data_IF_515640554637
#
_entry.id   IF_515640554637
#
_cell.length_a   1.000
_cell.length_b   1.000
_cell.length_c   1.000
_cell.angle_alpha   90.00
_cell.angle_beta   90.00
_cell.angle_gamma   90.00
#
_symmetry.space_group_name_H-M   'P 1'
#
loop_
_entity.id
_entity.type
_entity.pdbx_description
1 polymer ?
#
# COMPACT_ATOMS: atom_id res chain seq x y z
N UNK A 1 12.44 -71.62 -23.08
CA UNK A 1 12.84 -71.17 -21.28
C UNK A 1 12.29 -69.83 -21.81
N UNK A 2 11.45 -69.35 -20.85
CA UNK A 2 11.13 -67.96 -20.33
C UNK A 2 11.17 -67.42 -19.51
N UNK A 3 12.09 -66.50 -19.77
CA UNK A 3 12.80 -65.83 -18.16
C UNK A 3 11.77 -64.49 -17.71
N UNK A 4 10.57 -64.88 -16.65
CA UNK A 4 9.61 -64.25 -16.39
C UNK A 4 10.51 -63.42 -15.52
N UNK A 5 11.03 -61.42 -16.32
CA UNK A 5 11.31 -60.89 -15.12
C UNK A 5 10.80 -60.19 -14.14
N UNK A 6 11.28 -59.89 -12.86
CA UNK A 6 10.08 -59.59 -12.26
C UNK A 6 9.31 -58.37 -12.05
N UNK A 7 8.28 -58.55 -11.12
CA UNK A 7 7.56 -57.31 -10.69
C UNK A 7 7.74 -56.20 -9.99
N UNK A 8 9.11 -55.57 -10.01
CA UNK A 8 9.68 -54.64 -9.67
C UNK A 8 9.02 -53.04 -10.21
N UNK A 9 8.24 -53.52 -10.66
CA UNK A 9 7.85 -51.91 -11.69
C UNK A 9 6.69 -50.77 -10.69
N UNK A 10 6.01 -51.29 -9.95
CA UNK A 10 5.42 -50.39 -9.72
C UNK A 10 5.70 -49.80 -8.37
N UNK A 11 6.40 -49.66 -7.48
CA UNK A 11 6.77 -48.88 -6.42
C UNK A 11 8.17 -47.67 -7.50
N UNK A 12 8.31 -47.94 -8.19
CA UNK A 12 9.59 -47.28 -9.28
C UNK A 12 8.81 -46.20 -9.63
N UNK A 13 7.35 -46.44 -10.09
CA UNK A 13 6.47 -45.61 -10.69
C UNK A 13 5.93 -44.42 -9.89
N UNK A 14 5.33 -45.11 -8.57
CA UNK A 14 4.79 -44.32 -7.98
C UNK A 14 5.75 -43.65 -6.81
N UNK A 15 6.98 -43.64 -7.12
CA UNK A 15 8.20 -42.79 -6.57
C UNK A 15 8.10 -41.66 -7.71
N UNK A 16 8.62 -42.02 -9.17
CA UNK A 16 8.63 -41.72 -10.01
C UNK A 16 7.30 -40.24 -10.62
N UNK A 17 6.23 -40.57 -9.81
CA UNK A 17 5.08 -40.18 -10.45
C UNK A 17 5.03 -38.87 -9.29
N UNK A 18 5.03 -39.17 -7.87
CA UNK A 18 5.24 -38.53 -6.75
C UNK A 18 6.12 -37.30 -6.59
N UNK A 19 7.21 -37.58 -7.31
CA UNK A 19 8.77 -36.48 -7.47
C UNK A 19 8.25 -35.77 -8.94
N UNK A 20 7.69 -36.11 -9.49
CA UNK A 20 6.81 -35.23 -10.65
C UNK A 20 6.19 -34.10 -10.04
N UNK A 21 4.92 -34.83 -9.18
CA UNK A 21 3.68 -33.12 -8.67
C UNK A 21 5.10 -32.71 -7.75
N UNK A 22 5.67 -33.64 -7.09
CA UNK A 22 6.55 -32.57 -5.69
C UNK A 22 7.52 -31.42 -6.88
N UNK A 23 8.22 -31.73 -7.41
CA UNK A 23 9.01 -30.87 -8.39
C UNK A 23 7.97 -29.78 -9.12
N UNK A 24 6.89 -30.19 -10.10
CA UNK A 24 5.73 -29.42 -10.61
C UNK A 24 5.06 -28.08 -9.65
N UNK A 25 4.55 -28.83 -8.82
CA UNK A 25 3.99 -27.76 -7.53
C UNK A 25 5.22 -27.10 -6.84
N UNK A 26 5.96 -27.31 -6.39
CA UNK A 26 7.00 -26.78 -5.96
C UNK A 26 7.37 -25.65 -6.59
N UNK A 27 8.22 -26.23 -7.95
CA UNK A 27 8.71 -25.11 -9.12
C UNK A 27 7.48 -24.11 -9.41
N UNK A 28 6.29 -24.51 -9.88
CA UNK A 28 5.39 -23.75 -10.19
C UNK A 28 4.90 -22.76 -9.62
N UNK A 29 4.65 -23.50 -8.08
CA UNK A 29 3.82 -22.52 -6.89
C UNK A 29 5.58 -20.71 -6.76
N UNK A 30 6.82 -21.02 -6.26
CA UNK A 30 7.76 -20.36 -6.43
C UNK A 30 7.37 -19.45 -7.67
N UNK A 31 7.63 -20.26 -8.53
CA UNK A 31 7.42 -19.53 -10.16
C UNK A 31 6.29 -18.27 -10.27
N UNK A 32 5.02 -18.88 -9.67
CA UNK A 32 4.00 -18.31 -9.64
C UNK A 32 3.83 -16.90 -8.59
N UNK A 33 4.78 -17.58 -7.28
CA UNK A 33 4.72 -16.46 -6.15
C UNK A 33 5.75 -15.46 -6.59
N UNK A 34 6.89 -15.22 -7.05
CA UNK A 34 7.89 -14.93 -7.82
C UNK A 34 7.46 -13.32 -8.66
N UNK A 35 6.29 -14.06 -9.40
CA UNK A 35 5.56 -12.91 -10.76
C UNK A 35 4.62 -12.43 -10.12
N UNK A 36 3.65 -12.89 -9.16
CA UNK A 36 2.06 -12.13 -8.34
C UNK A 36 2.53 -11.77 -7.05
N UNK A 37 3.39 -11.61 -6.45
CA UNK A 37 3.69 -11.00 -4.92
C UNK A 37 4.27 -9.85 -5.50
N UNK A 38 4.87 -9.52 -6.56
CA UNK A 38 5.54 -7.76 -6.55
C UNK A 38 4.39 -7.25 -7.23
N UNK A 39 3.56 -7.52 -8.34
CA UNK A 39 2.58 -7.15 -9.01
C UNK A 39 1.37 -6.91 -7.64
N UNK A 40 1.03 -7.95 -6.78
CA UNK A 40 0.22 -7.18 -5.97
C UNK A 40 0.65 -6.52 -5.18
N UNK A 41 1.79 -6.24 -4.64
CA UNK A 41 2.17 -4.94 -3.97
C UNK A 41 2.33 -3.99 -4.04
N UNK A 42 2.77 -3.65 -5.76
CA UNK A 42 2.11 -2.12 -6.64
C UNK A 42 0.97 -2.27 -6.63
N UNK A 43 -0.23 -3.09 -6.90
CA UNK A 43 -1.44 -2.98 -6.86
C UNK A 43 -2.16 -2.26 -5.48
N UNK A 44 -1.35 -2.86 -4.18
CA UNK A 44 -1.72 -2.66 -2.97
C UNK A 44 -1.15 -1.05 -2.70
N UNK A 45 0.01 -0.98 -2.83
CA UNK A 45 0.89 0.54 -3.01
C UNK A 45 -0.39 1.64 -3.60
N UNK A 46 -0.35 1.64 -5.12
CA UNK A 46 -1.44 2.19 -5.95
C UNK A 46 -2.89 2.37 -5.24
N UNK A 47 -3.89 1.29 -4.78
CA UNK A 47 -4.80 1.79 -3.80
C UNK A 47 -4.52 2.44 -3.03
N UNK A 48 -3.36 2.28 -1.92
CA UNK A 48 -3.44 2.93 -0.91
C UNK A 48 -3.34 4.68 -1.10
N UNK A 49 -2.66 5.03 -2.60
CA UNK A 49 -2.45 6.44 -2.86
C UNK A 49 -3.91 6.40 -2.92
N UNK A 50 -4.40 6.05 -4.10
CA UNK A 50 -5.64 6.08 -4.39
C UNK A 50 -6.87 7.25 -3.21
N UNK A 51 -6.57 6.97 -2.06
CA UNK A 51 -7.41 6.51 -1.06
C UNK A 51 -7.35 7.68 -0.31
N UNK A 52 -5.44 7.53 0.04
CA UNK A 52 -4.85 8.94 0.74
C UNK A 52 -5.44 10.24 -0.35
N UNK A 53 -5.25 10.26 -1.61
CA UNK A 53 -5.74 11.26 -2.51
C UNK A 53 -7.23 11.72 -2.28
N UNK A 54 -8.36 10.68 -2.27
CA UNK A 54 -9.36 11.02 -2.28
C UNK A 54 -9.81 11.84 -0.60
N UNK A 55 -9.01 11.39 0.46
CA UNK A 55 -9.03 11.93 1.65
C UNK A 55 -8.79 13.09 1.84
N UNK A 56 -7.76 13.31 1.11
CA UNK A 56 -6.99 14.71 1.04
C UNK A 56 -8.09 15.89 0.46
N UNK A 57 -8.40 15.20 -0.50
CA UNK A 57 -9.58 16.20 -1.12
C UNK A 57 -10.68 16.27 -0.88
N UNK A 58 -11.18 15.39 0.17
CA UNK A 58 -12.16 15.91 0.81
C UNK A 58 -12.10 16.36 1.91
N UNK A 59 -10.89 16.78 2.39
CA UNK A 59 -10.20 17.48 3.82
C UNK A 59 -10.58 19.24 3.09
N UNK A 60 -10.09 19.13 1.59
CA UNK A 60 -9.60 20.56 1.02
C UNK A 60 -11.02 20.70 0.55
N UNK A 61 -11.94 19.88 0.40
CA UNK A 61 -13.53 20.34 0.03
C UNK A 61 -13.96 21.18 1.29
N UNK A 62 -13.76 20.44 2.04
CA UNK A 62 -14.47 21.25 3.43
C UNK A 62 -13.94 22.56 4.06
N UNK A 63 -13.03 22.38 3.88
CA UNK A 63 -12.30 23.48 4.35
C UNK A 63 -12.89 24.85 3.21
N UNK A 64 -12.67 24.41 1.58
CA UNK A 64 -13.28 25.56 0.83
C UNK A 64 -14.99 25.67 1.50
N UNK A 65 -15.70 24.94 1.66
CA UNK A 65 -17.10 25.10 2.17
C UNK A 65 -17.19 25.51 3.25
N UNK A 66 -16.18 25.59 4.40
CA UNK A 66 -15.95 26.26 5.83
C UNK A 66 -15.62 28.00 4.71
N UNK A 67 -14.69 28.18 4.12
CA UNK A 67 -14.22 29.67 4.20
C UNK A 67 -15.19 30.35 2.98
N UNK A 68 -15.89 29.52 2.37
CA UNK A 68 -17.21 30.29 1.11
C UNK A 68 -18.24 30.43 2.57
N UNK A 69 -18.47 29.59 3.35
CA UNK A 69 -19.18 29.61 4.40
C UNK A 69 -19.11 31.41 5.25
N UNK A 70 -17.65 31.14 5.66
CA UNK A 70 -17.60 32.37 6.38
C UNK A 70 -17.38 33.60 5.46
N UNK A 71 -17.25 33.46 4.07
CA UNK A 71 -17.21 34.84 3.02
C UNK A 71 -18.62 35.44 3.26
N UNK A 72 -19.58 34.57 2.91
CA UNK A 72 -21.14 34.65 2.67
C UNK A 72 -21.84 35.20 3.98
N UNK A 73 -21.04 35.03 5.14
CA UNK A 73 -21.44 35.60 6.13
C UNK A 73 -20.94 36.87 6.26
N UNK A 74 -19.71 37.42 6.22
CA UNK A 74 -19.20 38.54 5.48
C UNK A 74 -19.94 39.84 5.34
N UNK A 75 -20.06 38.84 3.80
CA UNK A 75 -21.05 39.94 2.68
C UNK A 75 -22.13 40.11 3.45
N UNK A 76 -23.34 39.21 4.13
CA UNK A 76 -24.36 39.31 4.27
C UNK A 76 -24.51 40.22 5.26
N UNK A 77 -23.58 40.19 6.56
CA UNK A 77 -23.63 40.92 7.76
C UNK A 77 -22.73 42.42 7.32
N UNK A 78 -23.30 43.55 6.79
CA UNK A 78 -22.42 44.81 6.96
C UNK A 78 -21.65 44.78 8.39
N UNK A 79 -23.03 45.24 9.56
CA UNK A 79 -22.43 45.17 10.54
C UNK A 79 -21.36 44.23 11.21
N UNK A 80 -21.25 43.22 11.05
CA UNK A 80 -20.06 42.47 11.20
C UNK A 80 -18.10 42.64 10.90
N UNK A 81 -18.68 43.67 9.91
CA UNK A 81 -17.30 44.07 9.43
C UNK A 81 -16.97 45.09 10.35
N UNK A 82 -17.95 45.93 10.92
CA UNK A 82 -17.89 46.93 11.59
C UNK A 82 -17.21 46.25 12.91
N UNK A 83 -17.97 45.68 13.49
CA UNK A 83 -17.38 45.17 14.77
C UNK A 83 -16.06 44.18 14.68
N UNK A 84 -15.29 43.52 13.68
CA UNK A 84 -14.43 43.49 13.26
C UNK A 84 -13.49 44.06 13.30
N UNK A 85 -13.73 44.94 12.36
CA UNK A 85 -12.68 46.23 12.40
C UNK A 85 -12.60 46.97 14.24
N UNK A 86 -13.39 46.74 14.39
CA UNK A 86 -13.46 48.25 15.50
C UNK A 86 -12.50 46.78 16.99
N UNK A 87 -12.52 45.42 16.38
CA UNK A 87 -12.01 44.69 17.36
C UNK A 87 -10.60 44.72 16.86
N UNK A 88 -9.96 44.24 16.03
CA UNK A 88 -8.78 44.38 15.01
C UNK A 88 -7.73 45.81 14.93
N UNK A 89 -8.33 46.93 15.24
CA UNK A 89 -7.82 48.31 14.93
C UNK A 89 -7.87 48.90 16.43
N UNK A 90 -8.59 48.18 17.20
CA UNK A 90 -8.96 48.71 18.64
C UNK A 90 -9.77 50.18 18.89
N UNK A 91 -10.63 50.50 18.02
CA UNK A 91 -10.66 52.30 17.74
C UNK A 91 -11.84 51.94 18.80
N UNK A 92 -11.97 53.22 19.52
CA UNK A 92 -12.44 53.10 20.24
C UNK A 92 -14.27 54.14 20.03
N UNK A 93 -15.10 53.73 20.52
CA UNK A 93 -16.32 54.36 20.24
C UNK A 93 -16.64 55.00 20.84
N UNK A 94 -16.77 56.09 20.88
CA UNK A 94 -17.17 57.55 21.93
C UNK A 94 -18.37 57.05 22.45
N UNK A 95 -18.18 56.81 23.93
CA UNK A 95 -19.32 56.76 25.06
C UNK A 95 -19.61 55.05 25.10
N UNK A 96 -18.53 53.95 24.69
CA UNK A 96 -18.98 52.81 25.21
C UNK A 96 -17.71 51.96 26.08
N UNK A 97 -17.77 52.17 27.42
CA UNK A 97 -17.02 50.86 27.45
C UNK A 97 -16.46 50.10 27.57
N UNK A 98 -15.36 49.48 26.91
CA UNK A 98 -14.97 47.76 26.14
C UNK A 98 -14.58 47.49 27.55
N UNK A 99 -15.61 46.48 27.63
CA UNK A 99 -15.29 45.41 29.11
C UNK A 99 -14.63 44.61 27.84
N UNK A 100 -13.65 43.80 28.63
CA UNK A 100 -12.54 42.84 27.66
C UNK A 100 -12.89 41.77 29.12
N UNK A 101 -14.28 41.26 28.08
CA UNK A 101 -14.09 39.49 28.72
C UNK A 101 -13.02 38.62 28.31
N UNK A 102 -12.81 37.75 29.13
CA UNK A 102 -11.91 36.97 29.25
C UNK A 102 -12.25 36.07 28.24
N UNK A 103 -11.34 35.59 26.96
CA UNK A 103 -12.32 34.20 26.69
C UNK A 103 -12.16 33.22 27.31
N UNK A 104 -13.40 32.20 27.23
CA UNK A 104 -13.22 30.92 27.90
C UNK A 104 -12.34 30.35 27.45
N UNK A 105 -10.91 29.40 27.90
CA UNK A 105 -10.05 28.75 27.14
C UNK A 105 -10.80 27.34 26.27
N UNK A 106 -11.90 27.57 25.66
CA UNK A 106 -12.69 26.62 25.35
C UNK A 106 -12.93 27.01 23.52
N UNK A 107 -11.65 28.25 23.24
CA UNK A 107 -12.13 28.25 21.87
C UNK A 107 -11.41 27.33 20.91
N UNK A 108 -12.09 26.77 19.60
CA UNK A 108 -11.76 25.64 19.13
C UNK A 108 -10.49 26.09 18.40
N UNK A 109 -9.40 25.28 19.45
CA UNK A 109 -7.93 25.57 18.66
C UNK A 109 -8.32 25.14 17.08
N UNK A 110 -8.13 25.94 16.36
CA UNK A 110 -7.82 25.44 14.68
C UNK A 110 -6.23 24.59 14.50
N UNK A 111 -6.10 23.85 14.35
CA UNK A 111 -5.22 22.77 14.33
C UNK A 111 -3.96 23.20 13.33
N UNK A 112 -3.19 24.00 13.80
CA UNK A 112 -2.09 25.18 13.25
C UNK A 112 -1.22 24.17 12.51
N UNK A 113 -1.17 22.78 12.90
CA UNK A 113 0.17 21.91 12.58
C UNK A 113 0.01 20.85 10.83
N UNK A 114 -1.40 21.38 10.45
CA UNK A 114 -1.58 20.53 9.62
C UNK A 114 -1.17 21.20 8.09
N UNK A 115 -1.41 22.15 7.80
CA UNK A 115 -1.05 23.22 6.82
C UNK A 115 0.25 22.89 6.00
N UNK A 116 1.43 22.80 6.86
CA UNK A 116 2.95 22.77 6.72
C UNK A 116 3.18 21.10 5.69
N UNK A 117 2.11 20.16 6.37
CA UNK A 117 2.08 18.73 5.71
C UNK A 117 1.81 18.59 4.18
N UNK A 118 1.11 19.73 3.70
CA UNK A 118 0.11 19.96 2.42
C UNK A 118 1.10 19.92 1.41
N UNK A 119 2.17 20.92 1.52
CA UNK A 119 3.24 21.32 0.35
C UNK A 119 4.22 20.34 -0.04
N UNK A 120 4.34 19.19 1.24
CA UNK A 120 5.27 18.36 1.03
C UNK A 120 5.05 17.40 -0.53
N UNK A 121 5.65 17.58 -1.82
CA UNK A 121 5.35 16.62 -2.57
C UNK A 121 5.17 15.18 -1.94
N UNK A 122 3.94 14.66 -2.51
CA UNK A 122 4.30 13.03 -2.30
C UNK A 122 5.15 12.10 -2.81
N UNK A 123 6.37 11.92 -2.36
CA UNK A 123 7.61 11.82 -2.61
C UNK A 123 6.72 10.05 -3.07
N UNK A 124 6.93 9.20 -3.90
CA UNK A 124 6.47 8.05 -4.13
C UNK A 124 7.27 7.28 -3.16
N UNK A 125 6.57 6.75 -2.29
CA UNK A 125 6.83 6.20 -1.37
C UNK A 125 6.75 4.59 -1.81
N UNK A 126 6.57 4.48 -2.81
CA UNK A 126 6.73 3.05 -3.50
C UNK A 126 7.41 1.68 -3.21
N UNK A 127 9.14 2.17 -2.65
CA UNK A 127 9.73 0.89 -2.53
C UNK A 127 10.05 1.01 -0.72
N UNK A 128 9.46 2.23 -0.26
CA UNK A 128 10.15 2.36 1.34
C UNK A 128 9.13 0.91 2.17
N UNK A 129 7.50 1.15 1.50
CA UNK A 129 6.35 0.71 2.69
C UNK A 129 6.40 -0.73 2.39
N UNK A 130 6.55 -1.31 1.11
CA UNK A 130 6.79 -2.24 0.57
C UNK A 130 7.86 -2.98 0.99
N UNK A 131 8.97 -2.55 1.13
CA UNK A 131 9.85 -2.89 1.68
C UNK A 131 9.71 -2.84 3.44
N UNK A 132 9.44 -2.37 4.04
CA UNK A 132 8.73 -2.07 5.45
C UNK A 132 7.34 -3.37 5.55
N UNK A 133 6.86 -3.84 5.24
CA UNK A 133 6.33 -5.03 5.19
C UNK A 133 7.04 -5.93 4.73
N UNK A 134 7.33 -6.11 3.60
CA UNK A 134 8.33 -7.46 3.16
C UNK A 134 9.66 -8.08 4.47
N UNK A 135 9.98 -6.63 5.21
CA UNK A 135 10.76 -6.97 6.13
C UNK A 135 9.92 -7.56 7.62
N UNK A 136 9.35 -7.57 7.48
CA UNK A 136 7.78 -8.16 8.62
C UNK A 136 8.03 -9.60 8.62
N UNK A 137 7.37 -10.25 7.35
CA UNK A 137 8.08 -11.88 7.08
C UNK A 137 8.99 -11.79 6.36
N UNK A 138 10.44 -12.52 6.87
CA UNK A 138 11.32 -12.99 6.01
C UNK A 138 10.85 -14.05 4.65
N UNK A 139 9.62 -14.50 4.81
CA UNK A 139 9.58 -15.52 3.59
C UNK A 139 9.48 -14.67 2.60
N UNK A 140 8.28 -13.58 2.52
CA UNK A 140 7.91 -12.60 1.96
C UNK A 140 9.03 -11.97 0.97
N UNK A 141 10.24 -11.58 1.59
CA UNK A 141 11.34 -11.00 1.01
C UNK A 141 12.10 -11.70 0.49
N UNK A 142 11.97 -13.14 0.63
CA UNK A 142 13.14 -13.79 -0.25
C UNK A 142 12.15 -13.86 -2.06
N UNK A 143 10.96 -13.61 -2.15
CA UNK A 143 10.40 -13.47 -3.36
C UNK A 143 10.13 -11.86 -3.82
N UNK A 144 10.83 -11.11 -2.79
CA UNK A 144 10.76 -9.43 -3.43
C UNK A 144 11.81 -9.06 -3.47
N UNK A 145 13.13 -9.26 -2.30
CA UNK A 145 14.20 -8.59 -2.80
C UNK A 145 15.18 -8.93 -4.37
N UNK A 146 15.71 -7.72 -5.18
CA UNK A 146 15.74 -8.19 -6.28
C UNK A 146 17.48 -8.96 -6.47
N UNK A 147 18.29 -9.11 -5.13
CA UNK A 147 19.13 -9.82 -4.73
C UNK A 147 19.07 -11.48 -5.40
N UNK A 148 17.62 -12.06 -4.59
CA UNK A 148 17.42 -13.24 -4.19
C UNK A 148 16.00 -13.81 -5.01
N UNK A 149 15.50 -12.84 -6.26
CA UNK A 149 14.47 -13.28 -6.46
C UNK A 149 15.06 -13.95 -7.93
N UNK A 150 16.31 -13.91 -8.58
CA UNK A 150 16.51 -14.78 -9.82
C UNK A 150 17.05 -15.81 -9.50
N UNK A 151 17.70 -15.59 -8.44
CA UNK A 151 18.23 -17.00 -7.61
C UNK A 151 17.23 -17.99 -7.66
N UNK A 152 15.88 -17.44 -6.79
CA UNK A 152 14.98 -18.44 -6.20
C UNK A 152 13.95 -18.81 -8.22
N UNK A 153 14.39 -17.66 -9.31
CA UNK A 153 13.58 -17.93 -10.47
C UNK A 153 14.21 -18.98 -10.86
N UNK A 154 15.90 -19.40 -10.90
CA UNK A 154 16.32 -20.10 -11.79
C UNK A 154 16.23 -21.57 -11.25
N UNK A 155 16.19 -21.69 -9.95
CA UNK A 155 15.78 -22.99 -9.06
C UNK A 155 14.77 -23.46 -9.42
N UNK A 156 13.84 -21.97 -9.42
CA UNK A 156 11.70 -22.89 -9.77
C UNK A 156 12.31 -23.45 -11.14
N UNK A 157 12.92 -22.72 -12.25
CA UNK A 157 13.09 -23.60 -13.41
C UNK A 157 14.08 -24.60 -13.75
N UNK A 158 14.83 -24.68 -13.14
CA UNK A 158 15.49 -25.72 -12.92
C UNK A 158 14.92 -27.25 -12.16
N UNK A 159 14.03 -27.08 -11.41
CA UNK A 159 12.89 -27.84 -11.19
C UNK A 159 11.73 -28.70 -12.04
N UNK A 160 11.38 -27.26 -12.90
CA UNK A 160 10.17 -27.37 -13.85
C UNK A 160 11.12 -28.38 -15.00
N UNK A 161 12.61 -28.05 -15.47
CA UNK A 161 13.38 -28.87 -16.60
C UNK A 161 13.33 -30.12 -16.12
N UNK A 162 13.58 -30.40 -14.78
CA UNK A 162 14.11 -31.44 -14.11
C UNK A 162 12.65 -32.21 -14.09
N UNK A 163 11.53 -31.91 -13.56
CA UNK A 163 10.43 -32.56 -13.82
C UNK A 163 9.82 -32.72 -15.64
N UNK A 164 10.16 -32.03 -16.25
CA UNK A 164 10.23 -32.30 -17.34
C UNK A 164 10.28 -33.51 -18.27
N UNK A 165 12.20 -33.58 -18.07
CA UNK A 165 12.97 -34.45 -18.18
C UNK A 165 12.61 -36.16 -17.68
N UNK A 166 11.99 -35.58 -16.76
CA UNK A 166 11.53 -37.15 -15.81
C UNK A 166 10.14 -37.56 -16.67
N UNK A 167 9.33 -36.81 -17.11
CA UNK A 167 8.04 -37.31 -18.32
C UNK A 167 8.84 -37.92 -19.62
N UNK A 168 9.89 -36.87 -19.96
CA UNK A 168 10.32 -37.56 -21.54
C UNK A 168 11.47 -38.87 -21.26
N UNK A 169 11.47 -39.45 -20.12
CA UNK A 169 12.50 -40.43 -20.02
C UNK A 169 12.13 -41.48 -21.05
N UNK A 170 12.84 -42.46 -21.80
CA UNK A 170 12.60 -42.92 -22.93
C UNK A 170 11.47 -44.53 -22.10
N UNK A 171 10.64 -44.23 -22.68
CA UNK A 171 9.56 -45.09 -22.35
C UNK A 171 10.04 -46.75 -22.90
N UNK A 172 11.01 -47.45 -22.47
CA UNK A 172 11.19 -48.44 -23.09
C UNK A 172 10.21 -49.75 -23.40
N UNK A 173 9.57 -49.16 -24.65
CA UNK A 173 8.57 -50.04 -24.91
C UNK A 173 8.78 -51.48 -25.27
#
# INVERSE_FOLDING_TARGET
MNAQAPHATGRQALFANLLFWGMLLVGGGALAACMLVPAWLDYQAARQAAWAAHARNDALARRITAQQLQIAHHQRDPQYNERFIRQEFRIPTPGVQVVTVEADPTGIVAPADDAERAHRPAEPVFPAKALATARRSPLLAVFVLDQTRPAVMALAGALLTGALCLISGPRRS
#
